data_IF_810204629217
#
_entry.id   IF_810204629217
#
_cell.length_a   1.000
_cell.length_b   1.000
_cell.length_c   1.000
_cell.angle_alpha   90.00
_cell.angle_beta   90.00
_cell.angle_gamma   90.00
#
_symmetry.space_group_name_H-M   'P 1'
#
loop_
_entity.id
_entity.type
_entity.pdbx_description
1 polymer ?
#
# COMPACT_ATOMS: atom_id res chain seq x y z
N UNK A 1 12.37 -6.29 -22.34
CA UNK A 1 11.13 -7.57 -21.66
C UNK A 1 11.06 -6.60 -20.48
N UNK A 2 9.57 -6.11 -20.69
CA UNK A 2 8.72 -5.31 -19.70
C UNK A 2 8.83 -6.52 -18.30
N UNK A 3 9.05 -6.27 -17.50
CA UNK A 3 9.28 -6.48 -15.88
C UNK A 3 7.77 -7.03 -15.35
N UNK A 4 6.69 -7.81 -15.71
CA UNK A 4 5.78 -8.47 -15.45
C UNK A 4 5.51 -7.73 -14.15
N UNK A 5 4.70 -6.26 -14.47
CA UNK A 5 4.36 -5.01 -13.33
C UNK A 5 4.05 -6.30 -11.74
N UNK A 6 4.29 -6.14 -10.56
CA UNK A 6 4.27 -6.75 -9.64
C UNK A 6 2.79 -6.62 -9.20
N UNK A 7 2.15 -7.26 -8.81
CA UNK A 7 0.36 -7.71 -8.69
C UNK A 7 0.08 -8.41 -7.48
N UNK A 8 -0.47 -7.02 -6.73
CA UNK A 8 -0.33 -7.53 -4.89
C UNK A 8 -1.84 -7.68 -4.81
N UNK A 9 -2.75 -6.97 -6.11
CA UNK A 9 -4.33 -6.72 -5.51
C UNK A 9 -4.84 -8.78 -5.95
N UNK A 10 -5.89 -9.25 -5.00
CA UNK A 10 -7.42 -9.17 -5.49
C UNK A 10 -7.91 -8.88 -5.39
N UNK A 11 -9.31 -9.05 -6.58
CA UNK A 11 -10.68 -8.55 -6.59
C UNK A 11 -11.49 -8.32 -4.87
N UNK A 12 -11.79 -7.09 -4.69
CA UNK A 12 -12.77 -7.20 -3.67
C UNK A 12 -14.20 -7.79 -3.44
N UNK A 13 -14.64 -8.10 -4.62
CA UNK A 13 -15.87 -8.55 -4.70
C UNK A 13 -16.03 -10.23 -4.91
N UNK A 14 -15.13 -10.97 -5.32
CA UNK A 14 -15.24 -12.13 -5.50
C UNK A 14 -13.76 -13.34 -5.07
N UNK A 15 -12.66 -12.17 -4.53
CA UNK A 15 -11.24 -12.68 -4.29
C UNK A 15 -10.38 -13.28 -4.93
N UNK A 16 -10.58 -13.24 -6.58
CA UNK A 16 -9.78 -13.77 -7.20
C UNK A 16 -8.66 -13.29 -8.03
N UNK A 17 -7.24 -13.34 -8.23
CA UNK A 17 -6.56 -12.38 -8.23
C UNK A 17 -7.09 -11.44 -9.93
N UNK A 18 -6.03 -10.45 -9.25
CA UNK A 18 -5.78 -8.82 -10.50
C UNK A 18 -5.18 -9.07 -10.92
N UNK A 19 -5.40 -8.50 -12.67
CA UNK A 19 -4.01 -8.84 -13.69
C UNK A 19 -4.45 -7.50 -14.14
N UNK A 20 -3.37 -6.98 -15.01
CA UNK A 20 -3.71 -5.71 -15.74
C UNK A 20 -2.68 -4.68 -15.17
N UNK A 21 -2.39 -3.67 -15.58
CA UNK A 21 -1.60 -2.44 -15.42
C UNK A 21 -2.46 -0.90 -15.13
N UNK A 22 -3.22 -0.66 -16.34
CA UNK A 22 -4.28 0.56 -16.41
C UNK A 22 -5.47 0.04 -15.82
N UNK A 23 -5.93 -0.74 -16.05
CA UNK A 23 -7.43 -1.36 -15.80
C UNK A 23 -7.01 -2.94 -14.76
N UNK A 24 -7.06 -3.03 -13.48
CA UNK A 24 -7.28 -4.35 -13.04
C UNK A 24 -8.46 -5.02 -13.73
N UNK A 25 -8.13 -6.98 -14.05
CA UNK A 25 -9.41 -7.13 -14.68
C UNK A 25 -9.12 -8.44 -13.33
N UNK A 26 -10.03 -9.24 -13.02
CA UNK A 26 -10.29 -10.51 -12.53
C UNK A 26 -10.98 -11.82 -13.52
N UNK A 27 -10.61 -13.01 -13.19
CA UNK A 27 -11.28 -14.26 -14.11
C UNK A 27 -12.97 -13.97 -14.05
N UNK A 28 -13.73 -13.56 -13.35
CA UNK A 28 -15.00 -13.14 -13.47
C UNK A 28 -15.56 -11.89 -13.95
N UNK A 29 -14.97 -11.40 -14.60
CA UNK A 29 -15.10 -10.06 -15.19
C UNK A 29 -15.09 -8.54 -14.62
N UNK A 30 -15.10 -8.82 -13.31
CA UNK A 30 -14.65 -7.97 -12.42
C UNK A 30 -14.02 -6.27 -12.95
N UNK A 31 -13.43 -5.44 -12.91
CA UNK A 31 -12.65 -4.33 -13.59
C UNK A 31 -12.67 -3.04 -12.54
N UNK A 32 -11.54 -2.29 -12.58
CA UNK A 32 -10.78 -1.71 -11.75
C UNK A 32 -9.67 -0.75 -12.40
N UNK A 33 -10.07 0.95 -13.02
CA UNK A 33 -9.78 1.11 -13.93
C UNK A 33 -8.24 1.95 -12.70
N UNK A 34 -7.29 2.62 -13.24
CA UNK A 34 -6.37 3.28 -12.28
C UNK A 34 -6.64 4.64 -12.40
N UNK A 35 -6.76 5.74 -11.29
CA UNK A 35 -6.71 6.50 -11.50
C UNK A 35 -5.87 7.62 -12.31
N UNK A 36 -5.92 8.43 -12.78
CA UNK A 36 -4.81 9.45 -13.23
C UNK A 36 -3.76 9.84 -12.72
N UNK A 37 -3.85 9.79 -11.00
CA UNK A 37 -3.32 10.10 -9.77
C UNK A 37 -2.06 9.05 -9.67
N UNK A 38 -2.51 7.20 -10.31
CA UNK A 38 -1.85 6.56 -10.21
C UNK A 38 -1.72 5.13 -9.02
N UNK A 39 -3.38 5.36 -8.45
CA UNK A 39 -3.94 4.03 -8.00
C UNK A 39 -5.58 3.62 -8.19
N UNK A 40 -5.59 2.45 -7.50
CA UNK A 40 -6.99 1.78 -7.72
C UNK A 40 -7.88 1.99 -6.65
N UNK A 41 -9.37 2.24 -6.94
CA UNK A 41 -10.48 2.16 -5.84
C UNK A 41 -10.82 0.96 -5.76
N UNK A 42 -10.60 0.06 -4.54
CA UNK A 42 -10.75 -1.63 -4.19
C UNK A 42 -11.61 -1.37 -2.97
N UNK A 43 -12.21 -0.21 -2.83
CA UNK A 43 -13.37 -0.46 -1.78
C UNK A 43 -14.35 -0.70 -2.05
N UNK A 44 -15.76 -1.80 -1.87
CA UNK A 44 -16.82 -1.87 -2.37
C UNK A 44 -17.57 -1.23 -1.76
N UNK A 45 -19.11 -0.17 -2.29
CA UNK A 45 -19.82 0.56 -2.02
C UNK A 45 -20.15 -0.36 -0.34
N UNK A 46 -20.79 -1.33 -0.92
CA UNK A 46 -21.48 -2.14 0.64
C UNK A 46 -20.09 -2.11 1.78
N UNK A 47 -19.16 -1.90 1.84
CA UNK A 47 -18.04 -1.90 2.92
C UNK A 47 -18.01 -0.78 3.16
N UNK A 48 -18.75 0.22 2.82
CA UNK A 48 -18.90 1.85 3.47
C UNK A 48 -19.99 1.87 4.26
N UNK A 49 -19.71 2.47 5.66
CA UNK A 49 -20.84 3.16 6.36
C UNK A 49 -21.30 4.58 5.56
N UNK A 50 -20.14 4.97 5.09
CA UNK A 50 -20.61 6.67 4.73
C UNK A 50 -19.86 7.21 3.26
N UNK A 51 -20.31 7.95 2.77
CA UNK A 51 -19.78 8.68 1.25
C UNK A 51 -18.15 8.67 1.62
N UNK A 52 -17.59 9.18 2.55
CA UNK A 52 -16.21 9.75 2.72
C UNK A 52 -15.56 9.06 3.89
N UNK A 53 -15.25 7.73 3.78
CA UNK A 53 -14.33 7.52 4.87
C UNK A 53 -13.36 7.60 5.46
N UNK A 54 -12.58 7.50 6.12
CA UNK A 54 -11.28 7.99 6.73
C UNK A 54 -11.02 9.41 7.22
N UNK A 55 -10.06 9.39 6.59
CA UNK A 55 -9.43 11.03 7.23
C UNK A 55 -9.86 11.96 5.98
N UNK A 56 -10.52 13.09 6.86
CA UNK A 56 -10.93 14.45 5.59
C UNK A 56 -9.70 14.93 4.42
N UNK A 57 -9.94 15.49 3.90
CA UNK A 57 -9.08 16.50 3.24
C UNK A 57 -7.89 17.31 4.35
N UNK A 58 -8.79 17.78 4.97
CA UNK A 58 -7.94 19.13 6.22
C UNK A 58 -7.06 18.11 7.12
N UNK A 59 -8.04 17.13 7.34
CA UNK A 59 -6.64 16.15 8.35
C UNK A 59 -6.12 15.55 7.69
N UNK A 60 -5.72 15.14 6.49
CA UNK A 60 -4.83 14.65 5.50
C UNK A 60 -3.26 15.95 5.50
N UNK A 61 -4.15 16.95 5.47
CA UNK A 61 -3.18 18.35 4.89
C UNK A 61 -2.82 18.65 5.92
N UNK A 62 -2.87 18.38 7.05
CA UNK A 62 -2.38 18.72 8.95
C UNK A 62 -1.56 17.65 9.14
N UNK A 63 -1.98 16.66 8.77
CA UNK A 63 -0.98 15.53 9.15
C UNK A 63 0.28 15.59 7.95
N UNK A 64 0.00 15.77 7.00
CA UNK A 64 1.14 16.04 5.93
C UNK A 64 1.74 16.93 5.87
N UNK A 65 1.66 18.51 6.71
CA UNK A 65 2.05 19.38 7.40
C UNK A 65 3.40 18.98 8.40
N UNK A 66 2.62 18.45 9.32
CA UNK A 66 3.26 17.86 10.15
C UNK A 66 4.54 16.92 9.91
N UNK A 67 4.29 15.77 9.06
CA UNK A 67 5.27 15.02 9.15
C UNK A 67 6.00 15.62 8.06
N UNK A 68 6.38 16.71 7.12
CA UNK A 68 6.57 17.07 6.03
C UNK A 68 7.57 18.23 7.43
N UNK A 69 7.24 18.62 8.14
CA UNK A 69 8.10 19.85 8.78
C UNK A 69 9.36 18.97 9.68
N UNK A 70 9.57 17.30 9.37
CA UNK A 70 10.55 16.71 9.90
C UNK A 70 10.15 16.42 11.77
N UNK A 71 9.19 16.35 12.02
CA UNK A 71 8.87 15.98 13.56
C UNK A 71 9.32 14.07 13.62
N UNK A 72 8.54 13.64 12.56
CA UNK A 72 8.52 12.24 12.91
C UNK A 72 10.03 11.66 11.88
N UNK A 73 11.01 12.49 11.39
CA UNK A 73 12.33 12.13 10.75
C UNK A 73 12.67 10.80 11.23
N UNK A 74 13.35 10.93 12.60
CA UNK A 74 14.61 10.08 13.16
C UNK A 74 13.05 8.70 13.37
N UNK A 75 11.87 8.58 13.14
CA UNK A 75 10.84 7.82 12.98
C UNK A 75 11.01 6.50 12.18
N UNK A 76 10.74 8.21 10.91
CA UNK A 76 11.06 7.28 9.42
C UNK A 76 12.00 6.64 9.02
N UNK A 77 13.45 7.09 9.91
CA UNK A 77 14.74 6.76 9.45
C UNK A 77 14.55 5.32 9.96
N UNK A 78 14.19 4.74 11.61
CA UNK A 78 13.97 3.93 12.11
C UNK A 78 13.18 2.98 11.49
N UNK A 79 12.09 3.26 11.11
CA UNK A 79 11.51 2.16 10.05
C UNK A 79 11.71 1.51 9.26
N UNK A 80 12.49 2.43 7.81
CA UNK A 80 13.06 1.93 7.45
C UNK A 80 14.59 0.65 7.58
N UNK A 81 15.22 1.37 8.56
CA UNK A 81 16.24 0.23 8.69
C UNK A 81 15.76 -0.69 9.41
N UNK A 82 14.85 -0.76 10.17
CA UNK A 82 14.01 -2.06 10.41
C UNK A 82 13.73 -2.66 9.87
N UNK A 83 12.94 -2.35 8.65
CA UNK A 83 12.39 -2.86 7.10
C UNK A 83 13.83 -3.94 6.80
N UNK A 84 15.14 -2.96 6.65
CA UNK A 84 16.13 -3.55 6.26
C UNK A 84 16.67 -4.81 6.83
N UNK A 85 16.41 -4.75 8.26
CA UNK A 85 16.84 -5.63 9.11
C UNK A 85 16.22 -6.76 9.04
N UNK A 86 14.83 -6.89 9.02
CA UNK A 86 13.88 -8.08 9.12
C UNK A 86 13.75 -8.35 8.09
N UNK A 87 13.44 -7.61 6.97
CA UNK A 87 12.86 -8.08 5.78
C UNK A 87 13.30 -8.58 5.32
N UNK A 88 13.11 -10.12 4.94
CA UNK A 88 13.94 -11.36 4.14
C UNK A 88 12.79 -11.86 3.02
N UNK A 89 13.32 -11.67 1.76
CA UNK A 89 12.67 -11.61 0.60
C UNK A 89 12.29 -12.99 0.28
N UNK A 90 11.40 -13.39 -0.46
CA UNK A 90 11.06 -14.76 -0.90
C UNK A 90 12.35 -15.60 -1.26
N UNK A 91 13.51 -14.79 -1.74
CA UNK A 91 14.28 -15.31 -2.62
C UNK A 91 15.65 -14.30 -2.51
N UNK A 92 16.82 -15.02 -2.52
CA UNK A 92 18.14 -14.19 -2.15
C UNK A 92 18.42 -12.85 -3.20
N UNK A 93 18.04 -12.85 -4.22
CA UNK A 93 18.05 -11.91 -5.06
C UNK A 93 16.27 -10.87 -5.45
N UNK A 94 15.55 -12.05 -4.62
CA UNK A 94 14.48 -11.26 -5.05
C UNK A 94 14.00 -9.94 -4.52
N UNK A 95 12.88 -9.28 -4.96
CA UNK A 95 12.71 -7.89 -4.36
C UNK A 95 11.70 -8.04 -3.37
N UNK A 96 12.20 -7.65 -1.83
CA UNK A 96 11.37 -7.62 -0.43
C UNK A 96 10.07 -7.36 -1.07
N UNK A 97 8.66 -7.49 -0.68
CA UNK A 97 7.28 -7.45 -0.91
C UNK A 97 7.02 -6.59 0.64
N UNK A 98 6.57 -5.78 0.61
CA UNK A 98 6.67 -4.38 1.57
C UNK A 98 4.53 -4.11 0.96
N UNK A 99 4.14 -4.52 2.50
CA UNK A 99 2.55 -4.01 2.26
C UNK A 99 2.25 -2.76 3.19
N UNK A 100 2.17 -1.74 2.85
CA UNK A 100 1.68 -0.86 4.50
C UNK A 100 0.52 -0.77 4.45
N UNK A 101 -0.34 -1.54 5.17
CA UNK A 101 -1.88 -1.50 5.90
C UNK A 101 -2.36 -0.26 6.74
N UNK A 102 -2.60 0.76 5.78
CA UNK A 102 -3.44 1.92 6.37
C UNK A 102 -1.85 3.50 5.80
N UNK A 103 -1.30 3.05 4.69
CA UNK A 103 -0.19 4.17 4.31
C UNK A 103 -0.47 5.57 4.70
N UNK A 104 -1.93 6.08 4.77
CA UNK A 104 -2.13 7.75 4.62
C UNK A 104 -2.18 8.13 3.48
N UNK A 105 -0.96 9.33 3.25
CA UNK A 105 -0.49 9.84 2.54
C UNK A 105 1.14 9.89 1.92
N UNK A 106 1.51 8.33 2.35
CA UNK A 106 2.37 7.72 1.73
C UNK A 106 4.05 8.24 2.10
N UNK A 107 4.07 8.62 3.17
CA UNK A 107 5.24 9.41 4.22
C UNK A 107 6.23 8.27 4.52
N UNK A 108 5.61 7.48 5.04
CA UNK A 108 6.86 6.66 5.73
C UNK A 108 7.35 5.37 4.44
N UNK A 109 6.50 4.93 3.44
CA UNK A 109 6.92 4.54 2.27
C UNK A 109 7.66 5.42 1.18
N UNK A 110 7.69 6.86 1.45
CA UNK A 110 9.02 7.48 0.87
C UNK A 110 10.12 7.73 2.08
N UNK A 111 9.97 6.87 2.94
CA UNK A 111 11.55 6.85 3.83
C UNK A 111 11.61 5.84 3.73
N UNK A 112 11.21 4.85 3.63
CA UNK A 112 11.66 2.93 3.50
C UNK A 112 12.39 3.33 2.09
N UNK A 113 11.48 3.44 1.24
CA UNK A 113 11.55 3.43 -0.14
C UNK A 113 13.05 4.45 -0.47
N UNK A 114 13.17 5.17 -0.11
CA UNK A 114 14.76 6.02 -0.15
C UNK A 114 15.76 4.93 0.79
N UNK A 115 15.86 4.27 1.65
CA UNK A 115 16.40 3.52 2.34
C UNK A 115 16.94 2.57 1.66
N UNK A 116 15.45 1.53 0.89
CA UNK A 116 15.98 0.42 0.15
C UNK A 116 16.75 1.13 -1.03
N UNK A 117 16.41 2.11 -1.74
CA UNK A 117 17.47 2.63 -2.88
C UNK A 117 18.97 2.93 -2.77
N UNK A 118 19.01 3.54 -1.21
CA UNK A 118 20.24 4.17 -0.73
C UNK A 118 21.45 2.63 -0.49
N UNK A 119 20.69 1.85 -0.09
CA UNK A 119 20.76 -0.04 -0.05
C UNK A 119 21.43 -0.76 -0.85
N UNK A 120 21.24 -0.02 -2.25
CA UNK A 120 20.67 -0.97 -3.60
C UNK A 120 19.60 -2.23 -3.32
N UNK A 121 18.86 -2.10 -2.52
CA UNK A 121 17.81 -3.27 -2.02
C UNK A 121 16.85 -3.16 -3.09
N UNK A 122 16.53 -4.29 -3.61
CA UNK A 122 15.40 -4.56 -4.45
C UNK A 122 13.86 -4.35 -3.41
N UNK A 123 12.78 -3.39 -3.85
CA UNK A 123 11.64 -3.21 -2.89
C UNK A 123 10.34 -2.98 -3.69
N UNK A 124 9.50 -3.93 -4.03
CA UNK A 124 7.94 -4.48 -4.48
C UNK A 124 7.19 -3.30 -3.20
N UNK A 125 6.61 -2.31 -3.42
CA UNK A 125 6.01 -1.61 -2.35
C UNK A 125 4.44 -1.58 -2.69
N UNK A 126 3.68 -1.86 -1.82
CA UNK A 126 2.00 -2.19 -1.88
C UNK A 126 1.81 -1.05 -0.42
N UNK A 127 0.21 0.05 -0.63
CA UNK A 127 -0.28 0.04 0.25
C UNK A 127 -1.33 0.72 -0.21
N UNK A 128 -2.39 0.42 0.96
CA UNK A 128 -3.60 0.88 1.15
C UNK A 128 -4.08 1.79 2.01
N UNK A 129 -5.09 2.83 1.86
CA UNK A 129 -5.86 3.30 3.19
C UNK A 129 -7.75 3.78 2.60
N UNK A 130 -8.30 3.74 3.32
CA UNK A 130 -9.37 4.08 3.47
C UNK A 130 -9.77 5.92 3.42
N UNK A 131 -8.90 6.48 3.95
CA UNK A 131 -9.10 7.86 3.15
C UNK A 131 -8.55 7.98 1.55
N UNK A 132 -9.27 8.18 0.60
CA UNK A 132 -9.40 8.41 -0.39
C UNK A 132 -8.24 9.72 -1.23
N UNK A 133 -8.47 10.25 -0.41
CA UNK A 133 -7.53 12.11 -0.32
C UNK A 133 -6.27 11.68 0.06
N UNK A 134 -5.73 10.69 1.09
CA UNK A 134 -4.43 10.51 1.70
C UNK A 134 -3.85 9.69 0.19
N UNK A 135 -4.83 8.38 0.10
CA UNK A 135 -4.58 7.33 -1.33
C UNK A 135 -3.88 8.44 -2.34
N UNK A 136 -4.52 9.14 -2.81
CA UNK A 136 -4.02 10.39 -3.88
C UNK A 136 -2.77 10.88 -3.69
N UNK A 137 -2.65 11.35 -2.74
CA UNK A 137 -1.55 12.08 -2.47
C UNK A 137 0.06 11.03 -2.46
N UNK A 138 -0.41 9.65 -1.72
CA UNK A 138 0.67 8.49 -1.53
C UNK A 138 0.68 8.35 -3.30
N UNK A 139 0.19 7.94 -4.20
CA UNK A 139 0.29 7.14 -5.56
C UNK A 139 1.41 8.72 -6.45
N UNK A 140 1.02 9.79 -6.13
CA UNK A 140 1.43 10.64 -6.73
C UNK A 140 3.11 11.04 -6.10
N UNK A 141 3.24 11.01 -5.49
CA UNK A 141 4.35 11.08 -4.17
C UNK A 141 5.67 10.21 -4.46
N UNK A 142 5.31 8.76 -4.58
CA UNK A 142 6.00 7.38 -5.20
C UNK A 142 5.08 6.77 -6.21
N UNK A 143 5.53 7.27 -6.96
CA UNK A 143 4.71 6.50 -8.75
C UNK A 143 5.01 5.24 -9.12
N UNK A 144 6.54 4.66 -8.20
CA UNK A 144 6.82 3.14 -8.23
C UNK A 144 6.15 2.08 -7.55
N UNK A 145 5.41 2.92 -6.52
CA UNK A 145 4.88 1.86 -5.69
C UNK A 145 3.33 1.44 -6.22
N UNK A 146 2.35 0.89 -5.75
CA UNK A 146 0.98 0.89 -5.67
C UNK A 146 0.27 0.26 -4.75
N UNK A 147 -1.07 1.92 -4.90
CA UNK A 147 -1.59 2.02 -4.01
C UNK A 147 -3.31 2.05 -4.20
N UNK A 148 -4.03 1.15 -3.42
CA UNK A 148 -5.32 1.49 -3.44
C UNK A 148 -5.92 2.02 -2.54
N UNK A 149 -7.15 2.29 -2.40
CA UNK A 149 -8.49 2.92 -1.36
C UNK A 149 -8.90 2.11 -0.94
N UNK A 150 -8.72 1.09 0.26
CA UNK A 150 -9.33 0.16 0.62
C UNK A 150 -9.72 0.22 2.03
N UNK A 151 -10.25 -1.37 2.76
CA UNK A 151 -10.11 -1.18 4.07
C UNK A 151 -9.41 -2.39 4.35
N UNK A 152 -8.51 -2.22 5.81
CA UNK A 152 -7.76 -2.84 6.86
C UNK A 152 -8.33 -4.01 6.89
N UNK A 153 -9.79 -4.34 7.11
CA UNK A 153 -10.30 -5.47 7.76
C UNK A 153 -11.00 -6.16 6.08
N UNK A 154 -10.85 -5.77 5.25
CA UNK A 154 -10.97 -6.30 3.84
C UNK A 154 -10.22 -5.96 3.13
N UNK A 155 -9.06 -6.31 2.96
CA UNK A 155 -7.76 -6.17 2.56
C UNK A 155 -8.06 -7.09 0.82
N UNK A 156 -7.74 -6.12 0.13
CA UNK A 156 -7.78 -6.34 -1.46
C UNK A 156 -6.47 -7.27 -2.10
N UNK A 157 -5.45 -7.80 -0.95
CA UNK A 157 -4.69 -8.15 -1.12
C UNK A 157 -4.43 -9.99 -1.26
N UNK A 158 -3.42 -10.13 -2.08
CA UNK A 158 -3.45 -11.62 -2.05
C UNK A 158 -3.19 -12.54 -1.08
N UNK A 159 -3.66 -13.45 -0.81
CA UNK A 159 -2.96 -14.30 0.42
C UNK A 159 -1.42 -14.67 0.08
N UNK A 160 -0.58 -14.35 1.43
CA UNK A 160 1.09 -15.12 1.00
C UNK A 160 2.05 -14.08 0.38
N UNK A 161 1.15 -12.68 0.01
CA UNK A 161 2.36 -11.85 -1.03
C UNK A 161 2.84 -11.29 -0.18
N UNK A 162 2.92 -10.25 0.99
CA UNK A 162 3.74 -9.98 1.63
C UNK A 162 4.85 -10.73 2.22
N UNK A 163 5.92 -10.57 2.24
CA UNK A 163 7.26 -10.54 3.02
C UNK A 163 7.22 -10.00 4.23
N UNK A 164 6.71 -8.60 4.01
CA UNK A 164 6.84 -7.63 5.57
C UNK A 164 5.42 -6.77 5.18
N UNK A 165 4.81 -7.10 6.92
CA UNK A 165 3.73 -6.02 6.75
C UNK A 165 3.90 -4.84 7.57
N UNK A 166 3.50 -3.59 7.28
CA UNK A 166 3.82 -2.03 8.23
C UNK A 166 2.42 -2.01 8.41
N UNK A 167 2.41 -1.42 9.82
CA UNK A 167 1.19 -0.93 9.73
C UNK A 167 1.27 0.08 11.49
N UNK A 168 1.66 1.34 10.76
CA UNK A 168 1.71 2.27 11.48
C UNK A 168 0.07 3.44 11.68
N UNK A 169 0.06 3.94 13.25
CA UNK A 169 -0.94 4.54 13.40
C UNK A 169 -2.32 4.18 12.52
N UNK A 170 -2.71 2.52 12.19
CA UNK A 170 -4.03 1.88 11.78
C UNK A 170 -4.66 0.96 12.37
N UNK A 171 -6.24 0.71 12.27
CA UNK A 171 -6.66 -0.31 12.79
C UNK A 171 -6.00 -1.31 12.47
N UNK A 172 -5.96 -2.32 13.39
CA UNK A 172 -5.37 -3.29 13.64
C UNK A 172 -6.06 -4.85 13.43
N UNK A 173 -6.19 -5.51 12.14
CA UNK A 173 -6.85 -6.84 11.66
C UNK A 173 -6.14 -7.80 11.65
N UNK A 174 -6.15 -8.24 12.61
CA UNK A 174 -5.42 -9.46 12.98
C UNK A 174 -5.42 -10.41 11.91
N UNK A 175 -6.74 -11.41 11.64
CA UNK A 175 -6.88 -12.19 9.98
C UNK A 175 -6.03 -11.60 9.16
N UNK A 176 -6.59 -11.03 8.41
CA UNK A 176 -6.20 -10.22 7.63
C UNK A 176 -4.39 -10.27 7.33
N UNK A 177 -4.55 -9.30 8.91
CA UNK A 177 -2.77 -9.57 8.36
C UNK A 177 -1.62 -10.74 8.21
N UNK A 178 -2.36 -12.21 9.17
CA UNK A 178 -1.93 -13.41 8.55
C UNK A 178 -2.06 -13.60 7.59
N UNK A 179 -3.30 -13.51 6.96
CA UNK A 179 -3.54 -13.78 5.64
C UNK A 179 -2.74 -13.51 4.08
N UNK A 180 -2.68 -12.17 4.32
CA UNK A 180 -1.34 -11.27 3.49
C UNK A 180 -0.22 -11.47 3.64
N UNK A 181 0.56 -12.35 4.82
CA UNK A 181 1.74 -12.40 5.46
C UNK A 181 2.26 -13.66 4.85
N UNK A 182 3.33 -13.84 4.38
CA UNK A 182 3.72 -15.26 3.48
C UNK A 182 4.31 -15.90 4.37
#
# INVERSE_FOLDING_TARGET
>A
MGTAAFAPWRCPLCGAPLAGDVTLKCPSGHCFDRAKEGYWHLLPVQNTRTKAPGDSKEMVAARRAFLSAGYYGIFGQALGELCLEYGIPAAQEAPLRLLDAGCGEGWYDRCIARQFAAAARPLELAGFDIAKPAVRLAAKALPTARYAVASSFHQPVKTGWADLLLNCFSPFAREEFLRVLR
#
